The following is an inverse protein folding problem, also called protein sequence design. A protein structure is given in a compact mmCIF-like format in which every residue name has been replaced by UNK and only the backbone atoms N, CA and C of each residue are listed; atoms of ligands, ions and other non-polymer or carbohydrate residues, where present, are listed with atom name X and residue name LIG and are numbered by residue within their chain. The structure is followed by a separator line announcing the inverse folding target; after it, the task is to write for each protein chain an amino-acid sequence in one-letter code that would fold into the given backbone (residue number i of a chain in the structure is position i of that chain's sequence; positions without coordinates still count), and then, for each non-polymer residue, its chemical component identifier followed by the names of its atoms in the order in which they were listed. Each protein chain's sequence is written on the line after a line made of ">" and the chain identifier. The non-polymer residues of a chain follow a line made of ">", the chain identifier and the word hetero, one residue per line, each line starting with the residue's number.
data_IF_424106151347
#
_entry.id   IF_424106151347
#
_cell.length_a   1.000
_cell.length_b   1.000
_cell.length_c   1.000
_cell.angle_alpha   90.00
_cell.angle_beta   90.00
_cell.angle_gamma   90.00
#
_symmetry.space_group_name_H-M   'P 1'
#
loop_
_entity.id
_entity.type
_entity.pdbx_description
1 polymer ?
#
# COMPACT_ATOMS: atom_id res chain seq x y z
N UNK A 1 -26.60 -48.35 13.22
CA UNK A 1 -27.03 -47.79 11.75
C UNK A 1 -26.12 -48.41 10.47
N UNK A 2 -26.98 -49.09 9.66
CA UNK A 2 -25.93 -49.18 8.25
C UNK A 2 -25.81 -48.30 7.38
N UNK A 3 -25.00 -47.91 7.14
CA UNK A 3 -24.72 -46.55 6.18
C UNK A 3 -25.23 -46.81 5.13
N UNK A 4 -25.90 -45.96 4.48
CA UNK A 4 -26.45 -45.71 3.11
C UNK A 4 -25.43 -45.79 1.65
N UNK A 5 -26.03 -46.60 1.13
CA UNK A 5 -25.13 -46.85 -0.31
C UNK A 5 -24.69 -45.85 -1.09
N UNK A 6 -25.64 -44.60 -1.10
CA UNK A 6 -25.32 -43.35 -1.99
C UNK A 6 -24.56 -42.48 -1.31
N UNK A 7 -24.40 -42.22 0.15
CA UNK A 7 -23.21 -41.83 1.16
C UNK A 7 -21.48 -42.13 1.02
N UNK A 8 -21.78 -43.24 0.38
CA UNK A 8 -20.54 -44.02 -0.10
C UNK A 8 -19.84 -43.14 -1.43
N UNK A 9 -20.57 -43.09 -2.26
CA UNK A 9 -20.30 -42.58 -3.42
C UNK A 9 -19.82 -40.56 -3.45
N UNK A 10 -21.37 -40.77 -2.46
CA UNK A 10 -20.65 -38.75 -2.33
C UNK A 10 -19.19 -38.53 -1.43
N UNK A 11 -18.86 -39.29 -0.49
CA UNK A 11 -17.23 -39.66 0.28
C UNK A 11 -16.33 -39.55 -0.86
N UNK A 12 -16.46 -40.44 -1.79
CA UNK A 12 -15.21 -41.04 -2.23
C UNK A 12 -15.06 -39.72 -3.48
N UNK A 13 -16.27 -39.10 -3.56
CA UNK A 13 -15.81 -37.66 -4.51
C UNK A 13 -15.29 -36.27 -3.79
N UNK A 14 -15.09 -36.28 -2.57
CA UNK A 14 -14.88 -35.42 -1.13
C UNK A 14 -13.15 -35.82 -1.16
N UNK A 15 -12.60 -36.56 -1.43
CA UNK A 15 -11.15 -37.48 -1.40
C UNK A 15 -10.49 -36.09 -1.85
N UNK A 16 -9.42 -35.16 -1.02
CA UNK A 16 -8.48 -34.30 -1.12
C UNK A 16 -6.97 -35.48 -1.50
N UNK A 17 -6.58 -34.81 -2.33
CA UNK A 17 -5.20 -35.34 -3.16
C UNK A 17 -4.16 -34.50 -2.60
N UNK A 18 -4.19 -33.86 -1.53
CA UNK A 18 -2.78 -33.27 -0.59
C UNK A 18 -2.63 -32.04 -1.61
N UNK A 19 -2.93 -31.41 -3.03
CA UNK A 19 -2.53 -30.42 -3.91
C UNK A 19 -3.05 -29.03 -3.41
N UNK A 20 -2.03 -28.37 -2.80
CA UNK A 20 -2.49 -27.17 -2.32
C UNK A 20 -3.15 -26.31 -2.85
N UNK A 21 -2.92 -26.34 -4.46
CA UNK A 21 -3.44 -25.69 -5.51
C UNK A 21 -5.41 -25.85 -5.57
N UNK A 22 -5.84 -27.38 -5.42
CA UNK A 22 -6.55 -27.65 -5.40
C UNK A 22 -7.43 -27.51 -3.86
N UNK A 23 -7.19 -27.18 -3.07
CA UNK A 23 -6.96 -26.91 -1.44
C UNK A 23 -8.76 -26.00 -1.36
N UNK A 24 -8.57 -24.90 -1.95
CA UNK A 24 -9.71 -23.99 -2.14
C UNK A 24 -11.12 -24.59 -3.07
N UNK A 25 -11.19 -25.41 -3.58
CA UNK A 25 -11.64 -25.97 -4.56
C UNK A 25 -12.58 -27.13 -4.01
N UNK A 26 -11.72 -28.05 -2.84
CA UNK A 26 -11.86 -28.99 -2.02
C UNK A 26 -12.83 -28.35 -1.13
N UNK A 27 -12.51 -27.26 -0.31
CA UNK A 27 -13.06 -26.44 1.06
C UNK A 27 -14.44 -26.15 0.36
N UNK A 28 -14.66 -25.46 -0.58
CA UNK A 28 -15.31 -25.69 -1.00
C UNK A 28 -16.92 -26.87 -1.04
N UNK A 29 -15.82 -27.88 -1.68
CA UNK A 29 -17.12 -28.99 -1.98
C UNK A 29 -17.12 -29.62 -0.68
N UNK A 30 -16.27 -29.49 0.37
CA UNK A 30 -16.56 -30.29 1.90
C UNK A 30 -17.18 -29.10 3.03
N UNK A 31 -17.29 -27.83 2.66
CA UNK A 31 -18.29 -27.23 3.26
C UNK A 31 -19.90 -27.42 2.24
N UNK A 32 -19.78 -27.72 1.17
CA UNK A 32 -20.93 -27.82 0.67
C UNK A 32 -21.68 -29.09 1.10
N UNK A 33 -20.70 -30.32 1.17
CA UNK A 33 -21.35 -31.26 2.09
C UNK A 33 -21.66 -31.15 3.43
N UNK A 34 -20.93 -30.60 4.05
CA UNK A 34 -21.51 -30.14 6.26
C UNK A 34 -22.85 -29.54 5.65
N UNK A 35 -23.11 -28.52 4.84
CA UNK A 35 -24.55 -27.97 4.89
C UNK A 35 -25.75 -29.13 3.98
N UNK A 36 -25.70 -29.94 3.41
CA UNK A 36 -26.45 -30.83 2.87
C UNK A 36 -26.42 -31.78 4.02
N UNK A 37 -25.23 -32.64 5.32
CA UNK A 37 -25.37 -32.71 6.36
C UNK A 37 -26.87 -32.02 7.59
N UNK A 38 -25.96 -30.69 7.31
CA UNK A 38 -27.60 -29.70 8.53
C UNK A 38 -28.50 -30.19 7.77
N UNK A 39 -28.99 -30.03 6.15
CA UNK A 39 -29.81 -30.11 6.09
C UNK A 39 -30.78 -31.64 6.13
N UNK A 40 -30.34 -32.42 5.78
CA UNK A 40 -30.31 -33.97 6.39
C UNK A 40 -30.99 -34.25 7.83
N UNK A 41 -30.40 -33.73 8.45
CA UNK A 41 -30.76 -33.69 10.25
C UNK A 41 -31.78 -32.92 10.56
N UNK A 42 -31.82 -31.61 10.06
CA UNK A 42 -33.43 -30.60 9.95
C UNK A 42 -34.58 -31.87 9.48
N UNK A 43 -34.19 -32.47 8.33
CA UNK A 43 -35.07 -33.29 7.71
C UNK A 43 -35.17 -34.26 8.53
N UNK A 44 -34.04 -35.16 9.32
CA UNK A 44 -35.02 -35.97 10.24
C UNK A 44 -35.66 -35.32 11.62
N UNK A 45 -34.98 -34.78 11.94
CA UNK A 45 -35.86 -33.79 13.56
C UNK A 45 -37.58 -33.55 12.90
N UNK A 46 -37.53 -32.72 11.45
CA UNK A 46 -39.60 -32.69 11.24
C UNK A 46 -40.16 -34.09 11.38
N UNK A 47 -39.41 -35.13 11.24
CA UNK A 47 -39.64 -36.39 10.99
C UNK A 47 -40.13 -37.19 12.68
N UNK A 48 -39.58 -36.15 13.32
CA UNK A 48 -39.43 -36.93 14.35
C UNK A 48 -40.19 -36.14 16.01
N UNK A 49 -40.11 -36.35 16.93
CA UNK A 49 -40.73 -35.62 18.16
C UNK A 49 -39.46 -35.48 19.24
N UNK A 50 -37.99 -35.42 18.88
CA UNK A 50 -37.03 -34.67 19.33
C UNK A 50 -36.63 -32.99 19.39
N UNK A 51 -36.30 -32.64 20.35
CA UNK A 51 -35.34 -31.12 20.19
C UNK A 51 -35.09 -30.74 18.84
N UNK A 52 -35.29 -29.37 18.33
CA UNK A 52 -34.51 -29.09 16.86
C UNK A 52 -32.71 -28.89 17.21
N UNK A 53 -32.29 -29.64 16.14
CA UNK A 53 -31.03 -29.60 15.89
C UNK A 53 -30.49 -28.39 15.38
N UNK A 54 -30.26 -27.17 16.58
CA UNK A 54 -30.08 -25.46 16.42
C UNK A 54 -28.80 -25.43 15.68
N UNK A 55 -27.70 -26.21 15.82
CA UNK A 55 -26.03 -26.14 15.45
C UNK A 55 -25.97 -26.46 14.12
N UNK A 56 -25.23 -25.76 12.89
CA UNK A 56 -24.92 -26.51 11.90
C UNK A 56 -23.71 -27.14 11.99
N UNK A 57 -23.56 -27.87 11.02
CA UNK A 57 -22.55 -29.14 11.01
C UNK A 57 -21.05 -27.72 10.45
N UNK A 58 -21.45 -27.06 9.66
CA UNK A 58 -20.54 -25.91 8.90
C UNK A 58 -19.50 -24.77 10.26
N UNK A 59 -21.01 -24.59 10.81
CA UNK A 59 -19.95 -24.16 12.53
C UNK A 59 -19.31 -24.22 12.98
N UNK A 60 -19.04 -25.76 13.41
CA UNK A 60 -17.88 -26.49 13.85
C UNK A 60 -16.78 -25.75 13.76
N UNK A 61 -16.25 -25.29 11.80
CA UNK A 61 -14.93 -25.13 11.50
C UNK A 61 -14.84 -24.11 12.02
N UNK A 62 -15.31 -22.89 12.14
CA UNK A 62 -15.51 -21.36 12.24
C UNK A 62 -14.87 -21.45 13.90
N UNK A 63 -15.56 -22.22 15.36
CA UNK A 63 -15.07 -21.62 16.55
C UNK A 63 -16.10 -23.20 17.22
N UNK A 64 -16.37 -23.30 18.55
CA UNK A 64 -16.64 -24.21 18.71
C UNK A 64 -17.81 -23.33 19.52
N UNK A 65 -19.50 -24.15 18.84
CA UNK A 65 -20.68 -23.24 18.37
C UNK A 65 -21.32 -23.36 20.06
N UNK A 66 -22.19 -22.44 20.45
CA UNK A 66 -22.51 -22.14 22.16
C UNK A 66 -23.66 -23.58 22.54
N UNK A 67 -22.84 -23.93 23.74
CA UNK A 67 -24.06 -24.96 24.51
C UNK A 67 -25.28 -24.18 24.27
N UNK A 68 -26.60 -24.95 24.25
CA UNK A 68 -27.56 -24.66 24.28
C UNK A 68 -27.57 -25.27 25.99
N UNK A 69 -28.23 -23.58 26.61
CA UNK A 69 -28.87 -24.14 28.10
C UNK A 69 -30.06 -23.55 28.01
N UNK A 70 -30.84 -25.19 27.99
CA UNK A 70 -32.01 -25.46 28.31
C UNK A 70 -32.60 -26.14 29.57
N UNK A 71 -33.30 -25.25 29.94
CA UNK A 71 -33.90 -25.74 31.70
C UNK A 71 -34.62 -26.66 31.83
N UNK A 72 -34.76 -27.91 30.82
CA UNK A 72 -35.31 -28.72 30.51
C UNK A 72 -34.60 -29.52 30.44
N UNK A 73 -34.01 -30.64 31.41
CA UNK A 73 -32.95 -31.30 31.23
C UNK A 73 -32.92 -32.45 30.12
N UNK A 74 -34.03 -33.30 30.11
CA UNK A 74 -34.21 -34.05 28.73
C UNK A 74 -33.63 -33.17 27.38
N UNK A 75 -33.86 -32.11 27.67
CA UNK A 75 -33.45 -30.93 25.92
C UNK A 75 -32.39 -30.82 26.21
N UNK A 76 -31.79 -30.42 27.39
CA UNK A 76 -30.14 -30.13 27.32
C UNK A 76 -29.04 -31.56 26.65
N UNK A 77 -29.61 -32.77 27.58
CA UNK A 77 -29.67 -34.26 26.85
C UNK A 77 -29.57 -34.39 25.41
N UNK A 78 -30.55 -33.73 24.70
CA UNK A 78 -30.98 -33.75 23.14
C UNK A 78 -29.47 -33.12 22.67
N UNK A 79 -29.29 -31.86 22.76
CA UNK A 79 -28.42 -30.67 22.67
C UNK A 79 -26.69 -31.38 22.83
N UNK A 80 -26.86 -31.71 23.76
CA UNK A 80 -25.17 -32.68 23.87
C UNK A 80 -25.16 -33.48 23.22
N UNK A 81 -26.30 -34.34 22.91
CA UNK A 81 -26.31 -35.55 22.23
C UNK A 81 -26.04 -34.87 20.70
N UNK A 82 -26.71 -34.26 20.02
CA UNK A 82 -26.45 -33.70 18.69
C UNK A 82 -25.31 -33.12 18.55
N UNK A 83 -24.54 -32.70 19.77
CA UNK A 83 -22.95 -32.03 19.17
C UNK A 83 -22.01 -32.74 19.63
N UNK A 84 -22.07 -33.85 20.10
CA UNK A 84 -21.36 -35.43 20.43
C UNK A 84 -21.41 -35.81 18.94
N UNK A 85 -22.17 -36.01 18.27
CA UNK A 85 -23.30 -36.90 17.32
C UNK A 85 -22.16 -36.20 15.94
N UNK A 86 -22.36 -34.81 16.07
CA UNK A 86 -22.07 -33.84 14.92
C UNK A 86 -20.27 -33.86 14.70
N UNK A 87 -19.30 -33.38 15.72
CA UNK A 87 -18.62 -33.76 16.02
C UNK A 87 -18.07 -34.99 15.74
N UNK A 88 -18.41 -36.30 16.08
CA UNK A 88 -17.50 -37.56 15.48
C UNK A 88 -17.93 -37.62 14.08
N UNK A 89 -19.15 -37.49 13.43
CA UNK A 89 -19.30 -37.22 12.23
C UNK A 89 -18.36 -36.55 11.22
N UNK A 90 -18.35 -35.56 12.12
CA UNK A 90 -17.21 -34.51 11.00
C UNK A 90 -15.63 -35.08 11.86
N UNK A 91 -15.20 -35.29 12.21
CA UNK A 91 -14.06 -36.30 12.59
C UNK A 91 -14.08 -37.72 11.80
N UNK A 92 -15.11 -38.24 11.56
CA UNK A 92 -15.35 -39.70 10.52
C UNK A 92 -14.75 -38.96 9.35
N UNK A 93 -15.43 -37.98 8.81
CA UNK A 93 -15.63 -37.50 7.69
C UNK A 93 -14.14 -36.95 7.45
N UNK A 94 -13.45 -36.38 7.97
CA UNK A 94 -12.04 -35.64 7.72
C UNK A 94 -10.79 -37.08 8.03
N UNK A 95 -11.06 -38.05 8.62
CA UNK A 95 -9.83 -39.20 8.48
C UNK A 95 -10.21 -40.08 7.50
N UNK A 96 -11.49 -39.86 6.26
CA UNK A 96 -11.61 -40.53 5.09
C UNK A 96 -11.15 -39.46 4.01
N UNK A 97 -11.59 -38.34 4.19
CA UNK A 97 -11.33 -37.19 2.92
C UNK A 97 -9.81 -36.84 3.04
N UNK A 98 -9.06 -36.88 3.80
CA UNK A 98 -7.87 -35.82 4.21
C UNK A 98 -6.66 -37.94 3.63
N UNK A 99 -5.86 -37.00 3.32
CA UNK A 99 -4.32 -37.92 3.13
C UNK A 99 -3.75 -38.57 4.09
N UNK A 100 -3.77 -39.34 3.91
CA UNK A 100 -3.36 -40.78 5.54
C UNK A 100 -2.55 -40.33 5.97
N UNK A 101 -1.40 -39.59 5.34
CA UNK A 101 -0.19 -38.82 6.15
C UNK A 101 -0.07 -37.93 7.16
N UNK A 102 -1.36 -37.00 6.52
CA UNK A 102 -1.66 -36.45 7.58
C UNK A 102 -2.65 -36.81 8.33
N UNK A 103 -3.79 -37.63 8.21
CA UNK A 103 -4.38 -38.16 9.57
C UNK A 103 -3.85 -39.00 10.29
N UNK A 104 -2.38 -39.50 10.17
CA UNK A 104 -1.23 -40.35 11.40
C UNK A 104 -0.81 -38.85 11.89
N UNK A 105 -0.11 -38.02 11.01
CA UNK A 105 0.28 -36.80 11.84
C UNK A 105 -0.76 -36.37 13.29
N UNK A 106 -1.84 -35.92 12.84
CA UNK A 106 -2.67 -35.37 13.37
C UNK A 106 -3.21 -36.67 14.41
N UNK A 107 -3.32 -38.34 14.67
CA UNK A 107 -3.34 -39.03 15.51
C UNK A 107 -2.66 -39.08 16.53
N UNK A 108 -1.06 -38.92 15.84
CA UNK A 108 0.32 -38.87 17.29
C UNK A 108 -0.15 -37.39 17.55
N UNK A 109 -0.34 -36.21 17.11
CA UNK A 109 0.35 -35.05 17.65
C UNK A 109 -1.21 -34.17 18.20
N UNK A 110 -2.39 -34.99 17.86
CA UNK A 110 -3.74 -34.27 18.52
C UNK A 110 -4.78 -35.19 19.05
N UNK A 111 -5.18 -34.60 19.93
CA UNK A 111 -6.28 -35.17 21.24
C UNK A 111 -7.87 -35.97 20.50
N UNK A 112 -8.45 -36.51 20.62
CA UNK A 112 -9.82 -37.25 20.35
C UNK A 112 -11.13 -35.98 20.82
N UNK A 113 -10.03 -35.28 22.40
CA UNK A 113 -11.05 -34.56 22.92
C UNK A 113 -10.61 -33.05 22.10
N UNK A 114 -9.88 -32.68 21.25
CA UNK A 114 -9.57 -31.17 20.56
C UNK A 114 -10.77 -30.67 19.45
N UNK A 115 -10.85 -29.47 19.92
CA UNK A 115 -12.23 -28.81 18.77
C UNK A 115 -11.97 -28.72 17.35
N UNK A 116 -13.15 -29.31 16.84
CA UNK A 116 -13.17 -29.36 15.45
C UNK A 116 -12.61 -27.95 14.75
N UNK A 117 -12.94 -27.18 15.18
CA UNK A 117 -12.10 -25.57 14.49
C UNK A 117 -10.45 -25.67 14.68
N UNK A 118 -9.90 -26.17 15.67
CA UNK A 118 -8.53 -26.49 16.09
C UNK A 118 -7.99 -27.26 14.64
N UNK A 119 -8.31 -28.81 14.51
CA UNK A 119 -8.31 -29.48 13.60
C UNK A 119 -8.33 -28.87 12.32
N UNK A 120 -9.67 -28.12 12.29
CA UNK A 120 -10.05 -27.59 10.92
C UNK A 120 -8.80 -25.99 10.80
N UNK A 121 -8.31 -25.64 11.49
CA UNK A 121 -6.99 -24.51 11.10
C UNK A 121 -5.99 -24.72 10.49
N UNK A 122 -5.58 -25.95 11.63
CA UNK A 122 -4.07 -26.90 11.12
C UNK A 122 -4.19 -27.40 9.33
N UNK A 123 -5.50 -27.99 8.94
CA UNK A 123 -5.74 -28.09 7.60
C UNK A 123 -5.45 -27.03 7.13
N UNK A 124 -5.91 -25.72 7.00
CA UNK A 124 -6.00 -24.64 6.19
C UNK A 124 -4.44 -24.19 6.53
N UNK A 125 -3.23 -24.21 7.70
CA UNK A 125 -2.40 -23.93 7.89
C UNK A 125 -1.58 -25.61 6.76
N UNK A 126 -1.83 -25.94 6.45
CA UNK A 126 -0.89 -27.12 5.73
C UNK A 126 -1.21 -27.17 4.50
N UNK A 127 -2.28 -26.76 3.97
CA UNK A 127 -2.95 -27.05 2.59
C UNK A 127 -3.48 -26.06 1.97
N UNK A 128 -3.62 -24.85 3.05
CA UNK A 128 -4.26 -23.68 2.84
C UNK A 128 -3.32 -22.89 2.02
N UNK A 129 -3.51 -21.56 1.02
CA UNK A 129 -2.83 -20.92 0.99
C UNK A 129 -3.25 -19.45 2.09
N UNK A 130 -1.54 -19.03 2.25
CA UNK A 130 -2.19 -17.92 3.53
C UNK A 130 -2.57 -16.67 2.81
N UNK A 131 -3.22 -16.25 3.27
CA UNK A 131 -3.73 -15.44 3.19
C UNK A 131 -3.13 -13.94 3.07
N UNK A 132 -1.55 -13.67 3.76
CA UNK A 132 -0.15 -13.00 3.51
C UNK A 132 0.87 -13.48 2.36
N UNK A 133 0.32 -14.63 2.02
CA UNK A 133 1.48 -15.18 1.04
C UNK A 133 0.73 -15.00 -0.66
N UNK A 134 -0.85 -14.88 -0.18
CA UNK A 134 -1.98 -14.70 -1.70
C UNK A 134 -1.53 -12.82 -1.84
N UNK A 135 -1.70 -12.16 -0.45
CA UNK A 135 -1.71 -10.60 -0.87
C UNK A 135 -0.06 -10.22 -1.17
N UNK A 136 1.08 -10.45 -0.46
CA UNK A 136 2.71 -10.95 -0.97
C UNK A 136 2.80 -10.57 -2.46
N UNK A 137 1.79 -11.79 -2.73
CA UNK A 137 2.30 -12.38 -4.54
C UNK A 137 1.34 -11.31 -5.27
N UNK A 138 0.49 -10.77 -5.13
CA UNK A 138 -0.83 -9.95 -5.42
C UNK A 138 0.05 -8.31 -5.13
N UNK A 139 0.68 -8.03 -4.25
CA UNK A 139 1.39 -6.70 -4.27
C UNK A 139 2.59 -6.55 -4.92
N UNK A 140 3.38 -7.73 -4.86
CA UNK A 140 4.48 -7.93 -5.65
C UNK A 140 4.25 -7.80 -6.83
N UNK A 141 3.22 -8.21 -7.92
CA UNK A 141 2.49 -8.11 -8.87
C UNK A 141 2.17 -7.18 -9.44
N UNK A 142 1.62 -5.84 -8.17
CA UNK A 142 1.37 -4.79 -8.79
C UNK A 142 2.94 -3.68 -9.22
N UNK A 143 3.80 -4.04 -8.11
CA UNK A 143 4.89 -3.41 -8.57
C UNK A 143 5.63 -4.11 -9.69
N UNK A 144 5.30 -4.43 -9.90
CA UNK A 144 5.93 -5.50 -11.01
C UNK A 144 5.66 -5.56 -12.76
N UNK A 145 4.13 -5.08 -12.61
CA UNK A 145 3.02 -4.20 -13.63
C UNK A 145 3.34 -2.76 -14.04
N UNK A 146 3.83 -2.16 -12.96
CA UNK A 146 3.89 -0.46 -13.06
C UNK A 146 5.68 -0.84 -13.82
N UNK A 147 6.74 -1.03 -12.87
CA UNK A 147 7.96 -1.31 -13.35
C UNK A 147 8.23 -2.03 -15.28
N UNK A 148 6.91 -2.94 -15.39
CA UNK A 148 7.50 -3.95 -16.51
C UNK A 148 6.79 -2.70 -17.89
N UNK A 149 6.88 -3.36 -19.29
CA UNK A 149 6.67 -3.20 -20.23
C UNK A 149 4.57 -3.17 -20.35
N UNK A 150 4.72 -2.24 -21.05
CA UNK A 150 3.39 -2.06 -21.40
C UNK A 150 2.55 -1.51 -22.76
N UNK A 151 1.71 -1.92 -22.89
CA UNK A 151 1.01 -1.41 -24.29
C UNK A 151 0.72 0.23 -24.46
N UNK A 152 0.37 0.20 -23.78
CA UNK A 152 -0.26 2.03 -23.53
C UNK A 152 -0.71 1.89 -21.84
N UNK A 153 -0.60 3.85 -21.58
CA UNK A 153 -0.84 3.89 -20.09
C UNK A 153 -2.20 3.98 -19.57
N UNK A 154 -3.04 3.63 -20.35
CA UNK A 154 -4.77 3.01 -20.79
C UNK A 154 -4.52 1.74 -19.75
N UNK A 155 -3.88 0.49 -20.88
CA UNK A 155 -3.99 -0.85 -20.20
C UNK A 155 -2.67 -0.80 -19.21
N UNK A 156 -1.74 0.01 -18.78
CA UNK A 156 -1.09 -0.57 -17.18
C UNK A 156 -2.19 -0.10 -16.34
N UNK A 157 -3.05 1.14 -16.23
CA UNK A 157 -3.92 1.91 -15.22
C UNK A 157 -5.49 0.10 -14.93
N UNK A 158 -5.22 -0.11 -16.61
CA UNK A 158 -6.41 -0.91 -16.30
C UNK A 158 -5.80 -2.34 -15.81
N UNK A 159 -4.94 -2.74 -15.65
CA UNK A 159 -4.29 -3.79 -15.13
C UNK A 159 -4.20 -3.50 -13.63
N UNK A 160 -3.98 -2.75 -13.70
CA UNK A 160 -3.01 -2.01 -12.17
C UNK A 160 -3.94 -1.95 -11.07
N UNK A 161 -5.30 -0.98 -11.58
CA UNK A 161 -6.72 -1.36 -11.02
C UNK A 161 -7.21 -2.82 -10.62
N UNK A 162 -6.98 -3.67 -11.59
CA UNK A 162 -7.84 -4.95 -11.44
C UNK A 162 -6.92 -5.53 -10.19
N UNK A 163 -5.59 -5.17 -10.14
CA UNK A 163 -4.90 -5.44 -9.13
C UNK A 163 -5.30 -5.03 -7.75
N UNK A 164 -5.26 -3.89 -7.59
CA UNK A 164 -5.40 -2.51 -6.47
C UNK A 164 -7.37 -3.53 -6.16
N UNK A 165 -8.07 -3.51 -6.98
CA UNK A 165 -9.38 -4.37 -6.57
C UNK A 165 -9.52 -5.91 -5.40
N UNK A 166 -8.35 -6.79 -6.50
CA UNK A 166 -8.00 -7.98 -5.67
C UNK A 166 -7.20 -8.22 -4.79
N UNK A 167 -6.87 -6.96 -4.27
CA UNK A 167 -5.85 -6.93 -3.16
C UNK A 167 -6.67 -6.36 -2.06
N UNK A 168 -7.38 -5.19 -2.52
CA UNK A 168 -7.84 -4.44 -1.49
C UNK A 168 -9.60 -5.19 -0.79
N UNK A 169 -10.18 -6.24 -1.82
CA UNK A 169 -11.03 -6.88 -1.69
C UNK A 169 -10.16 -8.02 -0.51
N UNK A 170 -9.30 -8.23 -1.18
CA UNK A 170 -8.67 -9.57 -0.23
C UNK A 170 -8.40 -8.32 1.73
N UNK A 171 -7.90 -7.42 1.84
CA UNK A 171 -7.65 -6.57 2.75
C UNK A 171 -8.59 -6.35 3.16
N UNK A 172 -9.69 -5.73 2.49
CA UNK A 172 -11.15 -5.10 3.38
C UNK A 172 -11.55 -6.95 4.36
N UNK A 173 -11.50 -7.78 3.57
CA UNK A 173 -11.57 -9.59 4.07
C UNK A 173 -11.24 -9.79 5.43
N UNK A 174 -9.76 -9.36 5.75
CA UNK A 174 -8.90 -9.91 6.81
C UNK A 174 -8.71 -8.42 7.61
N UNK A 175 -8.56 -7.45 7.40
CA UNK A 175 -7.91 -6.00 8.22
C UNK A 175 -8.45 -4.94 8.07
N UNK A 176 -10.65 -5.44 7.56
CA UNK A 176 -11.27 -4.09 7.83
C UNK A 176 -10.76 -3.00 6.96
N UNK A 177 -9.75 -2.84 6.29
CA UNK A 177 -9.52 -1.73 5.48
C UNK A 177 -8.77 -1.98 3.89
N UNK A 178 -8.76 -1.13 2.88
CA UNK A 178 -7.57 -1.09 2.00
C UNK A 178 -6.71 -0.82 2.53
N UNK A 179 -5.10 -1.38 1.43
CA UNK A 179 -4.41 -1.00 1.25
C UNK A 179 -3.68 -0.60 0.25
N UNK A 180 -3.87 -0.48 -0.94
CA UNK A 180 -3.67 0.05 -2.17
C UNK A 180 -4.67 1.30 -2.76
N UNK A 181 -4.12 2.21 -2.19
CA UNK A 181 -4.85 3.89 -2.59
C UNK A 181 -5.68 4.28 -4.24
N UNK A 182 -5.77 5.18 -4.94
CA UNK A 182 -5.54 5.75 -5.98
C UNK A 182 -4.67 6.44 -5.88
N UNK A 183 -4.00 7.49 -5.17
CA UNK A 183 -3.51 7.72 -5.60
C UNK A 183 -1.80 7.15 -5.35
N UNK A 184 -1.79 5.74 -4.97
CA UNK A 184 -0.61 5.23 -4.98
C UNK A 184 -0.31 4.17 -6.82
N UNK A 185 -1.41 4.09 -7.06
CA UNK A 185 -1.69 3.73 -8.71
C UNK A 185 -1.11 5.03 -9.56
N UNK A 186 -1.47 6.60 -8.98
CA UNK A 186 -1.05 7.16 -10.26
C UNK A 186 0.33 7.54 -9.58
N UNK A 187 0.58 7.60 -8.50
CA UNK A 187 2.34 7.67 -8.16
C UNK A 187 3.01 6.57 -8.91
N UNK A 188 2.76 5.17 -8.89
CA UNK A 188 3.28 4.13 -9.49
C UNK A 188 3.48 4.47 -11.27
N UNK A 189 2.39 4.83 -11.61
CA UNK A 189 2.59 5.10 -13.38
C UNK A 189 3.33 6.23 -13.44
N UNK A 190 3.21 7.43 -12.57
CA UNK A 190 3.94 8.63 -13.05
C UNK A 190 5.51 7.79 -12.69
N UNK A 191 6.20 7.55 -11.21
CA UNK A 191 7.25 7.09 -11.39
C UNK A 191 7.80 6.17 -12.42
N UNK A 192 7.43 5.95 -13.71
CA UNK A 192 7.95 5.00 -14.58
C UNK A 192 7.63 5.45 -15.63
N UNK A 193 7.28 6.96 -15.80
CA UNK A 193 6.79 7.74 -16.92
C UNK A 193 8.16 8.84 -17.10
N UNK A 194 8.57 9.87 -18.50
CA UNK A 194 9.17 10.52 -18.13
C UNK A 194 8.72 11.99 -18.14
N UNK A 195 9.14 12.69 -16.69
CA UNK A 195 8.24 13.75 -16.08
C UNK A 195 8.46 14.70 -16.77
N UNK A 196 9.34 15.33 -18.07
CA UNK A 196 9.44 16.06 -19.01
C UNK A 196 8.49 16.83 -20.15
N UNK A 197 7.63 15.29 -20.10
CA UNK A 197 6.09 15.49 -20.60
C UNK A 197 4.79 15.46 -20.24
N UNK A 198 4.81 15.25 -18.33
CA UNK A 198 3.91 15.66 -17.52
C UNK A 198 4.12 16.88 -16.41
N UNK A 199 5.17 16.66 -15.91
CA UNK A 199 5.57 17.58 -14.83
C UNK A 199 5.02 18.40 -14.40
N UNK A 200 4.46 19.54 -15.69
CA UNK A 200 3.40 20.99 -15.87
C UNK A 200 2.18 20.88 -15.69
N UNK A 201 1.60 19.15 -16.11
CA UNK A 201 0.76 19.51 -16.02
C UNK A 201 -0.47 18.39 -15.07
N UNK A 202 0.55 18.29 -13.95
CA UNK A 202 0.06 17.25 -12.93
C UNK A 202 0.31 17.94 -12.02
N UNK A 203 -0.18 18.34 -11.08
CA UNK A 203 0.22 18.64 -9.50
C UNK A 203 -0.64 18.07 -8.69
N UNK A 204 -0.03 17.90 -7.58
CA UNK A 204 -0.18 17.12 -6.17
C UNK A 204 -1.32 18.19 -5.30
N UNK A 205 -2.34 17.89 -5.57
CA UNK A 205 -3.16 18.54 -4.71
C UNK A 205 -4.71 17.87 -4.54
N UNK A 206 -5.78 18.04 -3.94
CA UNK A 206 -6.51 17.22 -3.28
C UNK A 206 -8.03 17.24 -4.36
N UNK A 207 -8.10 18.67 -4.72
CA UNK A 207 -8.95 18.96 -6.43
C UNK A 207 -8.39 17.88 -7.49
N UNK A 208 -7.20 18.13 -8.02
CA UNK A 208 -6.82 17.73 -9.27
C UNK A 208 -6.21 16.36 -9.59
N UNK A 209 -5.83 16.03 -8.13
CA UNK A 209 -4.93 14.46 -8.22
C UNK A 209 -6.06 13.27 -8.02
N UNK A 210 -6.63 13.16 -9.04
CA UNK A 210 -7.70 12.00 -9.03
C UNK A 210 -7.03 11.07 -10.29
N UNK A 211 -7.33 9.63 -10.27
CA UNK A 211 -6.91 8.38 -11.14
C UNK A 211 -7.65 9.08 -12.52
N UNK A 212 -9.23 9.56 -12.77
CA UNK A 212 -9.58 9.70 -13.89
C UNK A 212 -8.79 11.04 -14.79
N UNK A 213 -8.76 12.23 -13.81
CA UNK A 213 -7.73 13.23 -14.68
C UNK A 213 -6.67 13.06 -14.68
N UNK A 214 -5.67 12.35 -13.91
CA UNK A 214 -4.32 11.91 -14.15
C UNK A 214 -4.43 11.04 -15.56
N UNK A 215 -4.85 9.85 -15.17
CA UNK A 215 -5.31 9.24 -16.72
C UNK A 215 -5.17 9.81 -17.56
N UNK A 216 -6.58 10.28 -17.84
CA UNK A 216 -6.71 11.48 -19.09
C UNK A 216 -6.08 12.51 -19.63
N UNK A 217 -5.25 12.94 -18.81
CA UNK A 217 -4.03 13.63 -18.70
C UNK A 217 -2.98 13.21 -19.47
N UNK A 218 -2.72 12.00 -19.10
CA UNK A 218 -1.62 10.98 -19.71
C UNK A 218 -1.54 10.30 -21.11
N UNK A 219 -3.33 9.92 -21.34
CA UNK A 219 -3.74 10.09 -22.39
C UNK A 219 -3.50 10.76 -23.38
N UNK A 220 -3.80 11.94 -22.99
CA UNK A 220 -3.78 13.21 -23.92
C UNK A 220 -2.39 13.31 -24.14
N UNK A 221 -1.48 12.95 -23.28
CA UNK A 221 -0.10 13.06 -23.68
C UNK A 221 0.63 12.39 -24.65
N UNK A 222 0.58 10.81 -24.28
CA UNK A 222 1.13 9.96 -24.44
C UNK A 222 0.41 9.29 -25.77
N UNK A 223 -0.93 8.97 -25.66
CA UNK A 223 -1.84 8.22 -26.52
C UNK A 223 -1.90 6.57 -26.35
N UNK A 224 -1.84 6.32 -27.30
CA UNK A 224 -1.28 4.67 -27.37
C UNK A 224 -0.19 4.22 -27.63
N UNK A 225 0.69 5.16 -27.32
CA UNK A 225 1.82 4.69 -27.52
C UNK A 225 2.44 3.65 -25.72
N UNK A 226 3.61 2.62 -26.58
CA UNK A 226 3.77 1.82 -25.83
C UNK A 226 4.96 2.30 -24.62
N UNK A 227 5.66 1.67 -23.46
CA UNK A 227 6.59 2.28 -22.30
C UNK A 227 7.60 2.24 -23.44
N UNK A 228 8.01 1.49 -24.25
CA UNK A 228 9.30 1.45 -25.46
C UNK A 228 9.11 2.89 -26.16
N UNK A 229 8.15 3.03 -26.51
CA UNK A 229 7.62 4.49 -27.69
C UNK A 229 8.29 5.82 -26.71
N UNK A 230 7.56 5.63 -25.93
CA UNK A 230 7.39 6.88 -24.44
C UNK A 230 8.84 6.74 -24.22
N UNK A 231 10.06 6.14 -23.93
CA UNK A 231 11.42 6.54 -23.74
C UNK A 231 12.02 7.01 -24.72
N UNK A 232 11.53 6.23 -26.09
CA UNK A 232 12.82 6.65 -27.32
C UNK A 232 11.84 7.89 -28.07
N UNK A 233 10.85 8.68 -27.17
CA UNK A 233 10.69 10.24 -27.65
C UNK A 233 11.74 11.28 -27.36
N UNK A 234 12.58 11.01 -26.27
CA UNK A 234 13.84 11.86 -26.34
C UNK A 234 15.20 11.58 -26.84
N UNK A 235 14.65 10.33 -27.58
CA UNK A 235 16.33 9.96 -28.37
C UNK A 235 16.18 10.19 -29.80
N UNK A 236 14.80 10.49 -30.63
CA UNK A 236 14.99 10.54 -31.84
C UNK A 236 15.30 12.56 -32.55
N UNK A 237 14.96 12.97 -30.83
CA UNK A 237 15.79 14.44 -31.48
C UNK A 237 17.50 14.53 -31.67
N UNK A 238 18.51 13.34 -31.83
CA UNK A 238 19.58 13.07 -31.68
C UNK A 238 20.04 12.51 -33.01
N UNK A 239 19.47 12.26 -34.01
CA UNK A 239 18.95 11.17 -35.12
C UNK A 239 18.78 11.34 -36.59
N UNK A 240 18.99 12.83 -36.75
CA UNK A 240 18.85 13.43 -38.11
C UNK A 240 20.26 14.28 -38.79
N UNK A 241 21.29 13.41 -39.26
CA UNK A 241 21.81 13.76 -40.38
C UNK A 241 21.93 12.99 -41.47
N UNK A 242 21.98 13.48 -42.85
CA UNK A 242 21.63 12.85 -43.76
C UNK A 242 20.66 12.35 -44.20
N UNK A 243 19.91 12.40 -44.97
CA UNK A 243 18.96 11.66 -46.30
C UNK A 243 17.87 11.59 -46.71
N UNK A 244 17.40 12.15 -48.06
CA UNK A 244 16.07 11.91 -48.76
C UNK A 244 15.01 12.38 -48.47
N UNK A 245 14.25 12.99 -49.06
CA UNK A 245 12.39 13.47 -49.09
C UNK A 245 11.65 12.23 -48.88
N UNK A 246 10.46 12.65 -48.25
CA UNK A 246 9.61 12.80 -49.07
C UNK A 246 7.95 13.82 -48.18
N UNK A 247 7.65 14.17 -48.39
CA UNK A 247 6.36 15.54 -48.12
C UNK A 247 4.98 14.33 -48.29
N UNK A 248 3.87 14.00 -47.43
CA UNK A 248 3.61 14.77 -46.53
C UNK A 248 2.70 14.41 -45.35
N UNK A 249 2.03 14.48 -44.54
CA UNK A 249 1.33 15.85 -43.97
C UNK A 249 1.47 16.30 -42.57
N UNK A 250 1.74 17.83 -42.44
CA UNK A 250 1.86 18.36 -40.62
C UNK A 250 0.54 18.48 -40.60
N UNK A 251 -0.12 18.11 -39.31
CA UNK A 251 -0.97 18.28 -38.38
C UNK A 251 -0.27 19.39 -37.57
N UNK A 252 -0.56 20.88 -37.48
CA UNK A 252 0.43 21.78 -36.78
C UNK A 252 -0.20 21.40 -35.23
N UNK A 253 1.10 21.46 -34.47
CA UNK A 253 1.16 21.07 -33.42
C UNK A 253 1.95 22.36 -32.66
N UNK A 254 1.76 23.21 -31.81
CA UNK A 254 2.28 23.84 -31.24
C UNK A 254 3.54 23.87 -30.40
N UNK A 255 4.92 23.57 -30.96
CA UNK A 255 6.04 22.64 -30.46
C UNK A 255 6.86 24.13 -29.70
N UNK A 256 6.58 24.65 -28.59
CA UNK A 256 7.05 24.92 -27.57
C UNK A 256 8.76 24.79 -27.45
N UNK A 257 9.40 24.62 -28.46
CA UNK A 257 10.74 23.62 -28.33
C UNK A 257 11.54 23.91 -27.40
N UNK A 258 11.54 23.37 -26.53
CA UNK A 258 12.67 23.67 -24.99
C UNK A 258 14.03 22.89 -25.14
N UNK A 259 14.64 22.80 -26.59
CA UNK A 259 16.01 22.29 -26.60
C UNK A 259 16.82 22.74 -25.22
N UNK A 260 17.69 22.11 -24.86
CA UNK A 260 18.95 22.19 -24.09
C UNK A 260 19.60 23.97 -24.66
N UNK A 261 19.50 24.99 -24.06
CA UNK A 261 19.97 26.02 -24.72
C UNK A 261 20.86 26.21 -24.37
N UNK A 262 21.87 26.19 -25.42
CA UNK A 262 22.66 27.13 -26.05
C UNK A 262 22.42 28.52 -25.85
N UNK A 263 23.78 28.93 -25.24
CA UNK A 263 23.31 30.47 -24.76
C UNK A 263 23.04 31.11 -26.18
N UNK A 264 21.27 31.81 -26.06
CA UNK A 264 21.10 32.66 -26.88
C UNK A 264 22.06 33.94 -27.07
N UNK A 265 22.57 34.27 -28.20
CA UNK A 265 22.70 35.14 -28.47
C UNK A 265 22.16 36.91 -28.45
N UNK A 266 20.53 36.31 -28.32
CA UNK A 266 19.80 36.69 -29.00
C UNK A 266 19.02 37.51 -27.79
N UNK A 267 18.64 39.07 -28.39
CA UNK A 267 17.64 40.04 -27.25
C UNK A 267 16.42 39.54 -27.93
N UNK A 268 15.70 38.59 -27.54
CA UNK A 268 14.24 38.74 -27.31
C UNK A 268 12.98 38.28 -26.77
N UNK A 269 12.15 39.19 -25.88
CA UNK A 269 10.64 38.86 -24.93
C UNK A 269 10.44 40.51 -24.35
N UNK A 270 9.97 40.67 -25.35
CA UNK A 270 9.20 42.07 -24.43
C UNK A 270 9.93 43.66 -24.45
N UNK A 271 10.77 43.73 -23.62
CA UNK A 271 11.60 44.78 -23.38
C UNK A 271 13.00 45.03 -24.37
N UNK A 272 13.69 43.67 -24.50
CA UNK A 272 14.43 43.82 -25.10
C UNK A 272 15.57 44.10 -23.93
N UNK A 273 15.25 43.96 -22.70
CA UNK A 273 16.78 44.00 -21.76
C UNK A 273 17.45 42.96 -21.30
N UNK A 274 18.76 43.14 -20.37
CA UNK A 274 19.54 42.59 -19.87
C UNK A 274 18.88 41.35 -18.91
N UNK A 275 18.69 39.98 -19.09
CA UNK A 275 18.25 39.12 -18.03
C UNK A 275 19.03 38.51 -16.95
N UNK A 276 20.24 39.52 -16.28
CA UNK A 276 20.87 39.54 -15.06
C UNK A 276 20.38 41.09 -14.41
N UNK A 277 21.03 42.39 -14.75
CA UNK A 277 20.35 43.69 -14.90
C UNK A 277 19.12 44.39 -14.89
N UNK A 278 18.13 43.72 -15.70
CA UNK A 278 17.01 44.03 -16.08
C UNK A 278 17.27 46.01 -16.78
N UNK A 279 18.12 45.79 -17.57
CA UNK A 279 18.49 47.08 -17.82
C UNK A 279 18.98 47.99 -17.61
N UNK A 280 19.24 47.98 -16.13
CA UNK A 280 19.55 49.11 -14.70
C UNK A 280 20.94 49.62 -15.08
N UNK A 281 21.74 48.76 -15.74
CA UNK A 281 23.48 48.88 -16.12
C UNK A 281 23.37 49.45 -17.94
N UNK A 282 22.82 49.67 -18.38
CA UNK A 282 22.77 50.35 -19.87
C UNK A 282 23.06 51.44 -19.65
N UNK A 283 23.25 52.41 -18.30
CA UNK A 283 24.03 53.54 -18.99
C UNK A 283 25.46 53.42 -18.86
N UNK A 284 26.32 52.04 -18.39
CA UNK A 284 27.61 51.83 -18.37
C UNK A 284 27.87 51.30 -19.68
N UNK A 285 27.12 51.34 -20.36
CA UNK A 285 26.91 50.97 -21.79
C UNK A 285 26.69 52.05 -22.86
N UNK A 286 26.78 53.21 -22.78
CA UNK A 286 26.38 54.33 -23.22
C UNK A 286 24.80 54.80 -23.44
N UNK A 287 24.07 53.61 -23.06
CA UNK A 287 22.45 53.29 -22.92
C UNK A 287 22.24 52.41 -23.78
N UNK A 288 23.57 52.02 -24.43
CA UNK A 288 23.44 50.44 -25.53
C UNK A 288 22.61 49.19 -24.13
N UNK A 289 21.91 48.92 -25.10
CA UNK A 289 20.71 47.22 -24.70
C UNK A 289 22.29 46.21 -24.79
N UNK A 290 21.88 45.28 -23.96
CA UNK A 290 23.40 44.37 -24.11
C UNK A 290 22.48 42.83 -23.45
N UNK A 291 23.18 41.88 -23.93
CA UNK A 291 22.68 40.45 -23.23
C UNK A 291 23.53 40.24 -22.23
N UNK A 292 22.71 39.37 -20.91
CA UNK A 292 23.69 38.45 -20.38
C UNK A 292 25.30 38.34 -20.10
N UNK A 293 25.46 37.83 -21.39
CA UNK A 293 26.74 37.60 -21.67
C UNK A 293 28.29 38.57 -21.19
N UNK A 294 27.23 39.78 -22.00
CA UNK A 294 28.07 41.05 -21.98
C UNK A 294 27.60 42.31 -20.69
N UNK A 295 26.59 41.65 -20.12
CA UNK A 295 26.49 42.45 -18.63
C UNK A 295 27.85 43.08 -17.86
N UNK A 296 27.89 44.42 -17.83
CA UNK A 296 28.77 44.67 -17.03
C UNK A 296 28.87 44.53 -15.16
N UNK A 297 27.66 44.64 -15.04
CA UNK A 297 27.51 44.24 -13.36
C UNK A 297 27.28 42.79 -13.27
N UNK A 298 27.08 41.50 -13.85
CA UNK A 298 27.90 40.22 -13.70
C UNK A 298 29.01 40.14 -14.22
N UNK A 299 29.64 41.01 -14.73
CA UNK A 299 31.29 40.80 -14.89
C UNK A 299 32.03 40.84 -13.42
N UNK A 300 31.33 42.71 -12.99
CA UNK A 300 32.04 42.85 -11.90
C UNK A 300 31.46 41.89 -10.19
N UNK A 301 30.79 41.37 -10.31
CA UNK A 301 29.91 40.03 -9.45
C UNK A 301 30.75 39.22 -9.58
N UNK A 302 31.53 38.95 -10.64
CA UNK A 302 32.20 37.67 -11.05
C UNK A 302 33.72 37.59 -10.49
N UNK A 303 34.50 39.10 -10.76
CA UNK A 303 35.37 39.49 -10.57
C UNK A 303 35.51 39.51 -8.95
N UNK A 304 34.62 40.33 -8.61
CA UNK A 304 34.97 40.11 -6.76
C UNK A 304 34.00 38.63 -6.14
N UNK A 305 34.18 37.48 -6.93
CA UNK A 305 34.43 36.50 -6.50
C UNK A 305 32.57 35.73 -5.79
N UNK A 306 32.09 36.50 -6.18
CA UNK A 306 30.60 35.93 -5.18
C UNK A 306 29.57 35.65 -6.56
N UNK A 307 28.32 35.42 -6.07
CA UNK A 307 27.42 34.63 -6.97
C UNK A 307 25.67 35.24 -6.55
N UNK A 308 25.10 36.10 -7.60
CA UNK A 308 23.83 35.88 -7.34
C UNK A 308 23.56 35.66 -8.55
N UNK A 309 22.02 35.24 -8.89
CA UNK A 309 21.76 34.97 -10.43
C UNK A 309 20.76 35.64 -11.26
N UNK A 310 20.75 37.02 -11.04
CA UNK A 310 20.34 38.17 -11.55
C UNK A 310 20.76 39.51 -9.99
N UNK A 311 20.38 40.97 -10.46
CA UNK A 311 20.71 42.15 -9.87
C UNK A 311 20.37 42.19 -8.46
N UNK A 312 18.40 41.59 -8.83
CA UNK A 312 17.91 41.78 -7.23
C UNK A 312 17.66 40.69 -6.54
N UNK A 313 18.80 39.65 -6.82
CA UNK A 313 19.24 38.66 -5.81
C UNK A 313 20.00 39.10 -4.57
N UNK A 314 20.07 38.64 -3.61
CA UNK A 314 21.42 39.05 -2.41
C UNK A 314 22.69 38.41 -3.21
N UNK A 315 23.98 39.36 -2.82
CA UNK A 315 25.16 38.49 -3.49
C UNK A 315 25.63 37.90 -2.32
N UNK A 316 25.79 36.95 -2.75
CA UNK A 316 26.93 35.49 -1.92
C UNK A 316 27.92 35.56 -2.01
N UNK A 317 29.27 35.73 -1.42
CA UNK A 317 30.49 35.72 -1.84
C UNK A 317 30.83 34.72 -1.61
N UNK A 318 31.86 33.87 -2.02
CA UNK A 318 32.25 32.92 -2.19
C UNK A 318 33.08 32.35 -0.57
N UNK A 319 32.48 31.82 0.13
CA UNK A 319 33.77 31.14 1.71
C UNK A 319 34.22 30.32 0.97
N UNK A 320 36.35 30.24 1.30
CA UNK A 320 37.02 29.23 0.80
C UNK A 320 36.10 27.91 2.37
N UNK A 321 35.74 27.21 1.54
CA UNK A 321 36.07 25.75 2.13
C UNK A 321 37.39 25.14 1.99
N UNK A 322 38.10 25.34 3.69
CA UNK A 322 39.04 23.79 3.49
C UNK A 322 38.44 22.68 3.54
N UNK A 323 39.26 21.66 2.69
CA UNK A 323 38.66 20.13 2.64
C UNK A 323 39.48 19.61 3.38
N UNK A 324 38.93 19.27 4.41
CA UNK A 324 39.38 18.23 5.83
C UNK A 324 39.14 16.61 5.10
N UNK A 325 40.07 15.82 4.83
CA UNK A 325 39.28 14.76 4.82
C UNK A 325 38.84 13.35 6.15
N UNK A 326 37.93 12.99 6.15
CA UNK A 326 37.82 11.86 7.46
C UNK A 326 37.47 10.41 6.52
N UNK A 327 38.23 10.06 7.27
CA UNK A 327 38.33 8.03 6.86
C UNK A 327 36.91 7.55 7.16
N UNK A 328 36.47 6.56 6.08
CA UNK A 328 35.96 5.40 6.13
C UNK A 328 35.99 4.54 7.12
N UNK A 329 35.52 4.81 8.64
CA UNK A 329 34.80 3.59 9.60
C UNK A 329 34.35 3.92 10.64
N UNK A 330 33.09 2.91 11.15
CA UNK A 330 32.46 2.55 12.03
C UNK A 330 31.12 2.68 11.46
N UNK A 331 30.68 0.99 11.35
CA UNK A 331 29.42 0.12 11.71
C UNK A 331 29.94 -0.10 13.11
N UNK A 332 28.46 -0.86 13.95
CA UNK A 332 29.08 -1.52 15.12
C UNK A 332 29.27 -0.43 16.40
N UNK A 333 28.44 0.18 16.97
CA UNK A 333 27.32 0.07 18.18
C UNK A 333 26.58 1.03 18.57
N UNK A 334 25.36 0.47 18.46
CA UNK A 334 24.46 1.30 19.40
C UNK A 334 22.89 0.00 19.72
N UNK A 335 23.38 -0.52 20.50
CA UNK A 335 22.35 -1.72 21.18
C UNK A 335 22.74 -1.85 22.92
N UNK A 336 22.24 -0.81 23.43
CA UNK A 336 22.00 -1.05 25.32
C UNK A 336 21.68 0.97 25.57
N UNK A 337 20.69 0.45 26.61
CA UNK A 337 20.12 1.75 27.45
C UNK A 337 19.11 2.49 26.56
N UNK A 338 18.06 1.86 25.93
CA UNK A 338 17.21 2.74 25.63
C UNK A 338 15.86 1.71 25.79
N UNK A 339 15.60 1.45 27.35
CA UNK A 339 14.78 0.79 27.61
C UNK A 339 13.53 1.54 28.03
N UNK A 340 12.55 1.28 26.80
CA UNK A 340 11.32 1.98 26.73
C UNK A 340 10.22 0.84 27.42
N UNK A 341 9.81 0.86 27.83
CA UNK A 341 8.56 -0.35 28.64
C UNK A 341 7.39 0.58 27.85
N UNK A 342 6.72 -0.66 27.16
CA UNK A 342 5.12 -0.62 26.25
C UNK A 342 4.07 -0.73 27.28
N UNK A 343 3.41 0.95 27.72
CA UNK A 343 2.41 0.43 28.16
C UNK A 343 1.00 -0.33 27.57
N UNK A 344 0.64 -1.27 28.90
CA UNK A 344 -0.52 -2.23 28.19
C UNK A 344 -1.81 -1.06 28.24
N UNK A 345 -2.55 -1.54 27.17
CA UNK A 345 -3.73 -0.45 27.31
C UNK A 345 -5.29 -1.55 27.53
N UNK A 346 -5.25 -2.04 28.65
CA UNK A 346 -6.40 -2.59 29.35
C UNK A 346 -6.10 -2.12 30.96
N UNK A 347 -7.30 -1.63 31.07
CA UNK A 347 -7.36 -0.79 32.80
C UNK A 347 -8.64 0.07 32.37
N UNK A 348 -9.89 -0.30 32.96
CA UNK A 348 -11.01 0.58 33.20
C UNK A 348 -10.71 1.84 34.14
N UNK A 349 -11.76 2.95 33.95
CA UNK A 349 -11.87 4.16 34.39
C UNK A 349 -12.14 3.47 35.93
N UNK A 350 -11.78 3.61 36.94
CA UNK A 350 -12.13 3.60 38.84
C UNK A 350 -11.76 4.82 39.30
N UNK A 351 -12.69 5.43 40.07
CA UNK A 351 -12.66 6.67 40.36
C UNK A 351 -12.02 6.73 41.81
N UNK A 352 -11.48 8.43 42.29
CA UNK A 352 -11.87 8.65 43.34
C UNK A 352 -9.77 9.40 43.51
N UNK A 353 -9.55 10.36 43.95
CA UNK A 353 -8.98 10.85 45.18
C UNK A 353 -8.41 12.13 44.52
N UNK A 354 -8.88 12.87 45.82
CA UNK A 354 -8.86 14.55 46.04
C UNK A 354 -7.46 14.82 46.01
N UNK A 355 -6.40 15.97 45.59
CA UNK A 355 -5.52 16.78 46.25
C UNK A 355 -5.47 17.35 48.17
N UNK A 356 -4.42 16.77 47.95
CA UNK A 356 -3.43 17.71 49.52
C UNK A 356 -1.98 18.15 49.36
N UNK A 357 -1.79 19.05 49.89
CA UNK A 357 -0.59 19.94 49.85
C UNK A 357 0.17 19.64 51.13
N UNK A 358 1.50 20.37 50.96
CA UNK A 358 2.07 20.96 51.77
C UNK A 358 2.93 20.22 52.56
N UNK A 359 4.78 20.03 51.78
CA UNK A 359 5.75 20.08 52.97
C UNK A 359 6.81 21.09 52.01
N UNK A 360 8.04 21.90 52.39
CA UNK A 360 8.33 22.33 53.53
C UNK A 360 9.53 23.39 53.47
N UNK A 361 9.02 24.63 54.00
CA UNK A 361 10.06 25.32 53.39
C UNK A 361 11.21 25.20 54.42
N UNK A 362 12.74 25.60 53.80
CA UNK A 362 13.83 26.51 54.64
C UNK A 362 15.03 26.35 53.26
N UNK A 363 15.21 28.46 52.68
CA UNK A 363 16.50 28.92 53.11
C UNK A 363 16.18 29.87 51.64
N UNK A 364 16.14 31.69 51.91
CA UNK A 364 16.98 32.50 52.34
C UNK A 364 17.96 32.31 51.85
N UNK A 365 18.12 33.73 50.61
CA UNK A 365 17.97 35.16 50.45
C UNK A 365 17.88 35.60 48.97
N UNK A 366 18.06 36.85 48.94
CA UNK A 366 17.48 37.99 49.63
C UNK A 366 17.19 39.12 48.47
N UNK A 367 16.36 40.12 49.08
CA UNK A 367 15.73 41.49 48.41
C UNK A 367 15.72 42.09 47.12
N UNK A 368 14.40 42.37 46.47
CA UNK A 368 14.69 43.92 45.80
C UNK A 368 14.88 44.40 44.79
N UNK A 369 14.43 45.00 43.38
CA UNK A 369 12.97 46.43 44.18
C UNK A 369 11.94 45.78 42.74
N UNK A 370 10.84 46.78 42.98
CA UNK A 370 9.87 47.40 41.94
C UNK A 370 10.11 47.69 40.74
N UNK A 371 9.10 47.36 39.87
CA UNK A 371 7.86 47.04 39.81
C UNK A 371 7.00 48.63 39.06
N UNK A 372 7.10 48.98 38.17
CA UNK A 372 5.80 50.24 37.68
C UNK A 372 6.30 51.33 37.51
N UNK A 373 5.96 52.20 37.09
CA UNK A 373 4.90 52.53 35.94
C UNK A 373 4.87 53.70 34.74
N UNK A 374 5.36 54.49 33.98
CA UNK A 374 4.73 55.21 32.66
C UNK A 374 4.46 56.68 33.23
N UNK A 375 4.56 57.49 32.02
CA UNK A 375 4.12 59.02 31.90
C UNK A 375 5.47 60.03 32.60
N UNK A 376 5.88 61.09 31.88
CA UNK A 376 5.03 61.88 30.58
C UNK A 376 6.40 61.05 29.32
#
# INVERSE_FOLDING_TARGET
>A
MAANPKDTVGINLLVFNGKKDKFRVWTAKFVSHLKEMTVALQGQWLASTTPEPTIKFEDWLQGDPPVATDPDEKRAKWHQYYRTMQVQQIRTLLSKVLPDQFVQQMKESHSEKEPIYRLWAEIEKKYGVSNVTTMKTATRKLMRVADGDFQSVEALFGELRTLKHSINSHSQKYLKRDVVSDDLLILMVLGVLPSEFFGAQIVLDTASFRIVEVEAKLIGIFGSKSKRDIMGMGQSATSKVAGQLHRTNSVEVNNVANGKRKSSSYVTGGTGECFYCFGKSNYLTGGAKHVKKGCPTRKEDFETRGFRSNINEPFKPKVKRHKAEVAVDLVEQFDRDAGYKIANPDAGPDTNLAPNPALSASRVRLMRSRRRSMTW
#
